data_IF_249822143571
#
_entry.id   IF_249822143571
#
_cell.length_a   1.000
_cell.length_b   1.000
_cell.length_c   1.000
_cell.angle_alpha   90.00
_cell.angle_beta   90.00
_cell.angle_gamma   90.00
#
_symmetry.space_group_name_H-M   'P 1'
#
loop_
_entity.id
_entity.type
_entity.pdbx_description
1 polymer ?
#
# COMPACT_ATOMS: atom_id res chain seq x y z
N UNK A 1 3.29 -23.10 5.91
CA UNK A 1 3.58 -21.83 6.23
C UNK A 1 4.53 -21.03 5.57
N UNK A 2 5.58 -21.26 5.20
CA UNK A 2 6.32 -20.22 3.89
C UNK A 2 5.55 -19.85 2.70
N UNK A 3 4.29 -20.54 2.63
CA UNK A 3 3.25 -19.73 1.05
C UNK A 3 3.22 -18.64 1.87
N UNK A 4 1.98 -18.79 3.18
CA UNK A 4 1.55 -17.94 3.80
C UNK A 4 2.09 -16.32 3.87
N UNK A 5 3.19 -16.58 3.51
CA UNK A 5 4.38 -15.54 4.12
C UNK A 5 4.50 -14.63 2.48
N UNK A 6 4.16 -15.38 1.60
CA UNK A 6 4.13 -14.98 0.40
C UNK A 6 3.44 -14.12 -0.29
N UNK A 7 2.05 -14.36 0.19
CA UNK A 7 0.96 -13.66 -0.12
C UNK A 7 1.00 -12.68 0.66
N UNK A 8 -0.12 -11.50 0.16
CA UNK A 8 -0.92 -10.25 1.11
C UNK A 8 -1.97 -10.59 1.71
N UNK A 9 -2.62 -11.20 0.70
CA UNK A 9 -4.22 -11.65 1.06
C UNK A 9 -4.41 -13.66 1.25
N UNK A 10 -5.14 -13.68 2.47
CA UNK A 10 -5.38 -15.16 2.69
C UNK A 10 -6.74 -15.05 2.89
N UNK A 11 -7.53 -16.97 2.61
CA UNK A 11 -8.22 -16.99 3.67
C UNK A 11 -8.20 -18.64 4.13
N UNK A 12 -8.23 -18.27 5.63
CA UNK A 12 -8.04 -19.29 6.15
C UNK A 12 -9.52 -20.02 6.35
N UNK A 13 -9.39 -21.41 6.29
CA UNK A 13 -10.86 -22.43 5.94
C UNK A 13 -10.46 -23.76 6.98
N UNK A 14 -11.09 -23.94 7.86
CA UNK A 14 -11.27 -25.04 8.90
C UNK A 14 -12.43 -25.11 9.66
N UNK A 15 -12.08 -26.58 10.16
CA UNK A 15 -13.91 -27.02 11.05
C UNK A 15 -13.11 -26.75 12.27
N UNK A 16 -14.84 -26.84 13.03
CA UNK A 16 -15.03 -26.89 14.19
C UNK A 16 -14.40 -27.56 14.68
N UNK A 17 -13.89 -28.39 15.85
CA UNK A 17 -13.52 -29.47 15.73
C UNK A 17 -13.49 -29.91 17.46
N UNK A 18 -13.93 -30.81 18.61
CA UNK A 18 -14.20 -30.20 19.90
C UNK A 18 -14.10 -29.21 20.34
N UNK A 19 -14.82 -28.20 19.77
CA UNK A 19 -15.10 -26.91 20.25
C UNK A 19 -13.64 -25.88 19.91
N UNK A 20 -13.00 -26.69 19.54
CA UNK A 20 -11.65 -25.45 19.29
C UNK A 20 -11.53 -25.63 17.41
N UNK A 21 -10.20 -25.75 17.55
CA UNK A 21 -9.70 -25.95 15.67
C UNK A 21 -9.43 -27.11 15.68
N UNK A 22 -9.92 -27.86 14.12
CA UNK A 22 -9.45 -28.56 13.59
C UNK A 22 -7.95 -28.64 14.07
N UNK A 23 -6.82 -30.21 14.67
CA UNK A 23 -5.71 -30.19 15.29
C UNK A 23 -4.49 -29.15 14.32
N UNK A 24 -4.45 -29.63 12.87
CA UNK A 24 -3.78 -29.82 11.88
C UNK A 24 -3.91 -27.82 11.51
N UNK A 25 -4.69 -27.43 11.61
CA UNK A 25 -5.15 -25.83 11.25
C UNK A 25 -4.71 -24.43 12.52
N UNK A 26 -4.92 -25.49 14.27
CA UNK A 26 -4.47 -24.93 15.26
C UNK A 26 -2.78 -24.89 15.41
N UNK A 27 -2.03 -25.94 14.81
CA UNK A 27 -0.83 -26.03 14.55
C UNK A 27 -0.16 -25.16 13.22
N UNK A 28 -0.88 -24.89 12.59
CA UNK A 28 -0.61 -23.94 11.50
C UNK A 28 -0.37 -22.42 11.64
N UNK A 29 -1.65 -22.07 12.99
CA UNK A 29 -1.61 -20.72 13.43
C UNK A 29 -0.78 -20.83 14.12
N UNK A 30 -0.53 -21.84 14.81
CA UNK A 30 0.56 -21.35 16.12
C UNK A 30 2.11 -21.11 15.56
N UNK A 31 2.45 -21.81 14.71
CA UNK A 31 3.33 -21.06 13.87
C UNK A 31 3.70 -19.87 13.12
N UNK A 32 2.34 -19.68 12.45
CA UNK A 32 1.60 -18.31 12.27
C UNK A 32 2.41 -17.34 12.86
N UNK A 33 2.09 -17.28 14.43
CA UNK A 33 2.20 -16.53 15.21
C UNK A 33 3.50 -16.61 15.86
N UNK A 34 4.31 -17.57 16.24
CA UNK A 34 5.53 -17.44 16.52
C UNK A 34 6.52 -16.79 15.14
N UNK A 35 6.56 -16.81 14.05
CA UNK A 35 6.92 -15.92 13.20
C UNK A 35 6.56 -14.32 12.55
N UNK A 36 6.05 -13.87 14.07
CA UNK A 36 5.22 -12.59 13.71
C UNK A 36 5.08 -12.30 12.25
N UNK A 37 4.05 -13.21 12.22
CA UNK A 37 3.03 -13.33 10.91
C UNK A 37 1.84 -11.95 11.03
N UNK A 38 2.18 -10.83 9.90
CA UNK A 38 2.07 -9.51 9.96
C UNK A 38 1.46 -9.00 8.89
N UNK A 39 1.22 -7.33 8.55
CA UNK A 39 1.09 -7.00 7.32
C UNK A 39 0.06 -8.04 5.78
N UNK A 40 -0.78 -8.81 6.75
CA UNK A 40 -2.37 -9.20 5.63
C UNK A 40 -3.34 -9.14 5.83
N UNK A 41 -4.07 -9.56 4.35
CA UNK A 41 -5.63 -9.22 5.06
C UNK A 41 -6.02 -10.75 5.06
N UNK A 42 -7.32 -11.06 5.89
CA UNK A 42 -7.38 -12.48 6.70
C UNK A 42 -9.03 -12.55 5.93
N UNK A 43 -9.38 -13.28 5.44
CA UNK A 43 -10.76 -14.08 5.43
C UNK A 43 -10.94 -15.31 6.08
N UNK A 44 -12.21 -15.70 6.22
CA UNK A 44 -12.34 -16.96 7.14
C UNK A 44 -13.64 -17.60 6.36
N UNK A 45 -13.20 -19.46 5.97
CA UNK A 45 -14.57 -20.19 5.82
C UNK A 45 -14.16 -21.08 7.36
N UNK A 46 -15.53 -21.02 7.80
CA UNK A 46 -15.82 -22.44 9.01
C UNK A 46 -16.63 -23.51 8.62
N UNK A 47 -16.62 -24.00 8.75
CA UNK A 47 -17.55 -25.58 8.83
C UNK A 47 -17.83 -26.16 10.22
N UNK A 48 -18.80 -26.46 10.73
CA UNK A 48 -19.07 -26.98 11.85
C UNK A 48 -20.63 -27.20 11.95
N UNK A 49 -20.72 -28.43 12.30
CA UNK A 49 -22.72 -29.25 12.50
C UNK A 49 -23.63 -28.49 13.81
N UNK A 50 -22.88 -28.32 14.87
CA UNK A 50 -23.80 -27.99 15.89
C UNK A 50 -23.58 -26.28 15.97
N UNK A 51 -22.45 -26.14 16.29
CA UNK A 51 -22.13 -24.62 16.80
C UNK A 51 -21.04 -24.73 16.15
N UNK A 52 -20.46 -24.11 14.68
CA UNK A 52 -19.24 -23.29 13.96
C UNK A 52 -18.67 -22.49 14.61
N UNK A 53 -17.82 -22.13 15.35
CA UNK A 53 -17.04 -21.08 16.24
C UNK A 53 -15.39 -21.26 15.87
N UNK A 54 -15.15 -21.85 14.64
CA UNK A 54 -13.54 -22.14 14.66
C UNK A 54 -13.13 -20.46 13.86
N UNK A 55 -13.69 -19.71 13.29
CA UNK A 55 -13.56 -18.50 12.85
C UNK A 55 -12.91 -17.77 14.21
N UNK A 56 -13.80 -17.52 15.41
CA UNK A 56 -13.65 -16.46 16.94
C UNK A 56 -12.20 -17.51 17.11
N UNK A 57 -11.89 -18.72 17.12
CA UNK A 57 -10.87 -19.39 17.72
C UNK A 57 -9.48 -18.56 16.49
N UNK A 58 -9.82 -19.16 15.64
CA UNK A 58 -8.77 -17.94 14.68
C UNK A 58 -8.54 -16.88 14.70
N UNK A 59 -9.17 -16.08 14.79
CA UNK A 59 -9.25 -14.64 15.45
C UNK A 59 -8.73 -14.43 16.61
N UNK A 60 -8.81 -15.29 17.52
CA UNK A 60 -8.09 -15.25 19.49
C UNK A 60 -7.04 -15.49 19.19
N UNK A 61 -6.83 -16.43 18.12
CA UNK A 61 -5.03 -16.59 17.93
C UNK A 61 -4.50 -15.97 17.40
N UNK A 62 -4.96 -14.79 16.76
CA UNK A 62 -4.46 -13.94 16.16
C UNK A 62 -4.65 -12.48 16.25
N UNK A 63 -4.74 -12.47 17.39
CA UNK A 63 -5.25 -11.11 17.89
C UNK A 63 -3.81 -10.00 18.38
N UNK A 64 -2.99 -10.85 18.34
CA UNK A 64 -1.76 -9.78 19.03
C UNK A 64 -0.89 -9.72 17.59
N UNK A 65 -1.24 -9.62 16.70
CA UNK A 65 -0.82 -9.54 15.36
C UNK A 65 -1.26 -8.59 13.99
N UNK A 66 -0.55 -7.79 14.08
CA UNK A 66 -0.59 -6.68 12.95
C UNK A 66 -1.62 -7.36 11.50
N UNK A 67 -2.96 -7.88 11.20
CA UNK A 67 -3.78 -8.45 11.15
C UNK A 67 -5.15 -7.29 10.23
N UNK A 68 -5.01 -7.31 9.01
CA UNK A 68 -6.62 -6.77 8.61
C UNK A 68 -7.58 -8.27 8.15
N UNK A 69 -8.44 -7.82 8.81
CA UNK A 69 -9.89 -9.14 8.79
C UNK A 69 -10.65 -8.29 7.57
N UNK A 70 -11.22 -9.43 6.65
CA UNK A 70 -12.36 -9.16 6.01
C UNK A 70 -13.54 -9.01 6.45
N UNK A 71 -14.51 -8.18 6.13
CA UNK A 71 -16.14 -8.26 7.14
C UNK A 71 -16.69 -9.37 6.23
N UNK A 72 -16.72 -9.76 5.35
CA UNK A 72 -17.44 -11.43 4.50
C UNK A 72 -17.16 -12.35 5.30
N UNK A 73 -17.51 -13.82 5.77
CA UNK A 73 -16.97 -14.90 5.98
C UNK A 73 -18.44 -15.73 5.62
N UNK A 74 -17.41 -17.43 5.64
CA UNK A 74 -18.72 -17.97 5.28
C UNK A 74 -18.87 -19.15 6.23
N UNK A 75 -19.78 -18.86 6.89
CA UNK A 75 -20.16 -20.20 8.10
C UNK A 75 -20.83 -21.66 7.11
N UNK A 76 -20.26 -22.51 7.28
CA UNK A 76 -20.96 -24.15 7.13
C UNK A 76 -21.46 -24.92 7.68
N UNK A 77 -22.75 -25.06 7.81
CA UNK A 77 -23.54 -26.15 8.99
C UNK A 77 -23.35 -27.42 7.90
N UNK A 78 -21.90 -28.44 8.49
CA UNK A 78 -22.12 -29.85 7.75
C UNK A 78 -21.98 -29.74 6.26
N UNK A 79 -22.19 -29.20 5.51
CA UNK A 79 -22.55 -29.41 4.09
C UNK A 79 -23.33 -28.36 3.41
N UNK A 80 -22.49 -27.69 2.26
CA UNK A 80 -23.12 -26.25 1.63
C UNK A 80 -23.96 -26.49 1.00
N UNK A 81 -25.03 -25.24 1.35
CA UNK A 81 -26.14 -24.79 0.54
C UNK A 81 -25.77 -23.81 -0.31
N UNK A 82 -26.86 -23.42 -1.31
CA UNK A 82 -27.02 -22.39 -1.83
C UNK A 82 -26.76 -20.45 -1.07
N UNK A 83 -26.97 -20.44 -0.29
CA UNK A 83 -26.84 -19.46 0.44
C UNK A 83 -25.26 -19.30 0.79
N UNK A 84 -24.71 -20.59 1.24
CA UNK A 84 -23.27 -20.47 1.34
C UNK A 84 -22.48 -20.14 0.05
N UNK A 85 -23.07 -20.36 -1.49
CA UNK A 85 -22.55 -19.72 -2.83
C UNK A 85 -22.35 -18.06 -2.73
N UNK A 86 -23.91 -17.72 -2.07
CA UNK A 86 -23.70 -16.72 -2.00
C UNK A 86 -22.34 -15.53 -1.45
N UNK A 87 -22.11 -16.32 -0.20
CA UNK A 87 -21.12 -16.12 1.35
C UNK A 87 -20.37 -15.99 0.61
N UNK A 88 -19.59 -17.07 -0.09
CA UNK A 88 -18.39 -17.25 -1.10
C UNK A 88 -18.39 -16.25 -2.25
N UNK A 89 -19.39 -16.05 -3.05
CA UNK A 89 -18.98 -15.16 -3.49
C UNK A 89 -18.89 -13.69 -3.17
N UNK A 90 -19.21 -13.06 -2.35
CA UNK A 90 -19.42 -11.69 -1.37
C UNK A 90 -17.89 -11.96 -0.70
N UNK A 91 -17.38 -12.56 -0.64
CA UNK A 91 -15.74 -12.76 0.15
C UNK A 91 -14.75 -13.41 -1.05
N UNK A 92 -15.11 -13.29 -1.58
CA UNK A 92 -14.59 -13.26 -3.13
C UNK A 92 -14.12 -11.76 -3.54
N UNK A 93 -15.54 -11.33 -3.47
CA UNK A 93 -15.85 -10.04 -4.45
C UNK A 93 -14.61 -9.28 -3.66
N UNK A 94 -15.22 -9.23 -2.18
CA UNK A 94 -14.28 -8.50 -1.12
C UNK A 94 -12.85 -8.56 -1.56
N UNK A 95 -12.41 -9.98 -1.18
CA UNK A 95 -11.18 -9.92 -1.36
C UNK A 95 -10.29 -9.62 -2.23
N UNK A 96 -10.76 -9.53 -3.61
CA UNK A 96 -10.09 -9.04 -4.79
C UNK A 96 -9.99 -7.37 -4.83
N UNK A 97 -11.20 -6.67 -4.37
CA UNK A 97 -11.35 -5.69 -4.04
C UNK A 97 -10.84 -4.64 -3.45
N UNK A 98 -10.57 -5.21 -1.98
CA UNK A 98 -9.96 -5.00 -0.41
C UNK A 98 -8.45 -4.28 -1.39
N UNK A 99 -7.88 -3.12 -1.59
CA UNK A 99 -6.67 -2.48 -1.59
C UNK A 99 -5.58 -2.60 -0.41
N UNK A 100 -4.54 -3.52 -1.07
CA UNK A 100 -3.65 -3.66 0.13
C UNK A 100 -3.16 -2.04 0.60
N UNK A 101 -4.12 -0.81 1.64
CA UNK A 101 -4.04 0.35 1.72
C UNK A 101 -2.71 0.01 2.86
N UNK A 102 -2.21 -0.56 3.04
CA UNK A 102 -1.52 -0.38 3.98
C UNK A 102 0.25 -0.54 3.16
N UNK A 103 0.23 0.32 2.61
CA UNK A 103 1.67 0.91 1.98
C UNK A 103 2.35 1.85 3.17
N UNK A 104 2.88 1.09 3.55
CA UNK A 104 3.67 1.77 4.77
C UNK A 104 4.46 3.38 3.76
N UNK A 105 3.99 4.26 4.32
CA UNK A 105 3.96 5.69 3.56
C UNK A 105 5.11 6.09 3.96
N UNK A 106 6.09 5.39 5.31
CA UNK A 106 7.45 6.06 6.13
C UNK A 106 8.05 5.35 5.00
N UNK A 107 7.87 4.19 4.84
CA UNK A 107 8.77 3.49 3.59
C UNK A 107 9.17 4.45 2.18
N UNK A 108 8.26 5.77 1.88
CA UNK A 108 8.39 6.47 1.23
C UNK A 108 9.19 7.57 1.32
N UNK A 109 9.54 7.75 2.74
CA UNK A 109 10.16 8.94 3.49
C UNK A 109 11.78 7.75 3.36
N UNK A 110 12.13 6.86 3.14
CA UNK A 110 13.77 6.35 3.05
C UNK A 110 14.05 6.34 1.53
N UNK A 111 13.26 6.73 0.54
CA UNK A 111 14.04 7.16 -0.66
C UNK A 111 14.80 8.36 -0.34
N UNK A 112 15.50 8.64 -1.10
CA UNK A 112 16.90 9.70 -0.62
C UNK A 112 16.36 10.61 -2.32
N UNK A 113 15.99 11.33 -2.22
CA UNK A 113 16.09 12.51 -3.48
C UNK A 113 17.36 13.37 -3.02
N UNK A 114 17.39 13.34 -4.47
CA UNK A 114 18.48 14.76 -4.15
C UNK A 114 17.46 16.19 -4.41
N UNK A 115 17.67 17.59 -4.11
CA UNK A 115 17.53 18.57 -3.74
C UNK A 115 17.30 19.68 -5.37
N UNK A 116 16.35 20.17 -5.78
CA UNK A 116 16.82 20.78 -7.07
C UNK A 116 15.82 21.96 -6.92
N UNK A 117 16.44 23.15 -7.68
CA UNK A 117 15.84 24.03 -8.57
C UNK A 117 15.54 23.56 -9.98
N UNK A 118 13.93 23.91 -10.54
CA UNK A 118 13.52 23.80 -11.54
C UNK A 118 12.78 25.15 -12.00
N UNK A 119 13.51 25.89 -13.02
CA UNK A 119 13.33 26.94 -13.39
C UNK A 119 12.77 26.91 -14.74
N UNK A 120 11.46 27.97 -14.73
CA UNK A 120 11.03 27.97 -16.69
C UNK A 120 10.56 29.45 -16.96
N UNK A 121 10.82 30.01 -17.93
CA UNK A 121 10.31 31.19 -18.22
C UNK A 121 9.06 31.71 -19.06
N UNK A 122 8.23 31.99 -18.86
CA UNK A 122 6.95 32.37 -19.61
C UNK A 122 6.96 32.95 -20.88
N UNK A 123 8.03 33.71 -21.13
CA UNK A 123 8.57 34.84 -22.35
C UNK A 123 8.36 36.39 -21.22
N UNK A 124 7.98 36.73 -20.27
CA UNK A 124 8.04 37.55 -19.85
C UNK A 124 8.60 37.63 -18.51
N UNK A 125 8.53 36.63 -17.48
CA UNK A 125 8.69 36.32 -16.07
C UNK A 125 9.11 34.83 -15.93
N UNK A 126 10.80 35.35 -15.16
CA UNK A 126 11.17 33.65 -14.91
C UNK A 126 10.69 33.38 -13.70
N UNK A 127 10.30 32.31 -13.39
CA UNK A 127 9.86 31.16 -12.73
C UNK A 127 10.64 29.97 -12.33
N UNK A 128 10.61 29.80 -10.83
CA UNK A 128 10.97 28.65 -10.38
C UNK A 128 10.27 27.43 -9.47
N UNK A 129 11.13 26.51 -8.97
CA UNK A 129 10.49 26.14 -7.59
C UNK A 129 11.23 24.80 -7.41
N UNK A 130 11.17 24.67 -6.20
CA UNK A 130 11.57 23.58 -5.40
C UNK A 130 11.42 22.27 -5.65
N UNK A 131 12.05 21.01 -6.00
CA UNK A 131 11.51 19.52 -6.09
C UNK A 131 12.46 18.67 -5.79
N UNK A 132 12.30 17.57 -5.26
CA UNK A 132 13.11 16.16 -5.28
C UNK A 132 12.87 15.70 -6.00
N UNK A 133 11.90 15.50 -6.72
CA UNK A 133 11.46 14.53 -8.23
C UNK A 133 11.58 14.24 -9.50
N UNK A 134 13.38 15.08 -9.72
CA UNK A 134 13.94 14.98 -10.83
C UNK A 134 14.84 13.71 -11.01
N UNK A 135 14.78 12.76 -11.60
CA UNK A 135 14.98 11.46 -12.12
C UNK A 135 15.41 11.01 -13.69
N UNK A 136 16.68 10.28 -13.68
CA UNK A 136 17.26 9.68 -15.16
C UNK A 136 16.48 8.80 -15.40
N UNK A 137 15.87 8.56 -16.88
CA UNK A 137 14.95 7.59 -17.12
C UNK A 137 15.83 6.97 -18.13
N UNK A 138 16.44 7.19 -18.97
CA UNK A 138 16.91 6.76 -20.18
C UNK A 138 18.40 6.85 -19.83
N UNK A 139 19.46 6.82 -20.70
CA UNK A 139 20.61 7.00 -21.01
C UNK A 139 21.05 7.09 -22.56
N UNK A 140 20.16 6.59 -23.68
CA UNK A 140 20.16 6.51 -24.76
C UNK A 140 18.70 6.10 -25.32
N UNK A 141 18.06 7.15 -25.98
CA UNK A 141 18.15 9.14 -25.60
C UNK A 141 18.51 9.51 -24.62
N UNK A 142 19.02 10.37 -24.20
CA UNK A 142 18.89 11.06 -22.70
C UNK A 142 18.05 11.33 -22.07
N UNK A 143 17.19 10.95 -21.29
CA UNK A 143 15.96 11.39 -21.09
C UNK A 143 15.90 11.46 -19.47
N UNK A 144 15.50 12.50 -18.71
CA UNK A 144 14.97 13.37 -17.35
C UNK A 144 13.92 12.75 -17.10
N UNK A 145 13.29 12.69 -16.07
CA UNK A 145 11.90 12.73 -15.50
C UNK A 145 11.66 13.87 -14.21
N UNK A 146 11.01 15.03 -14.80
CA UNK A 146 10.54 15.63 -13.54
C UNK A 146 9.08 15.30 -13.41
N UNK A 147 8.43 15.40 -12.14
CA UNK A 147 7.17 15.40 -11.42
C UNK A 147 6.77 16.62 -10.82
N UNK A 148 5.73 17.51 -11.26
CA UNK A 148 5.54 18.33 -10.90
C UNK A 148 4.08 18.40 -10.58
N UNK A 149 3.75 19.00 -9.34
CA UNK A 149 2.08 19.47 -9.05
C UNK A 149 1.58 20.35 -9.85
N UNK A 150 0.30 20.01 -10.79
CA UNK A 150 -0.53 20.69 -11.52
C UNK A 150 -0.56 21.70 -11.04
N UNK A 151 -0.92 22.23 -9.32
CA UNK A 151 -1.35 23.23 -8.66
C UNK A 151 -0.07 24.28 -9.09
N UNK A 152 0.93 23.82 -9.26
CA UNK A 152 2.40 24.85 -9.16
C UNK A 152 2.64 25.56 -10.51
N UNK A 153 2.13 27.19 -10.22
CA UNK A 153 2.32 27.62 -11.65
C UNK A 153 3.30 27.60 -12.58
N UNK A 154 4.23 27.34 -12.64
CA UNK A 154 5.90 26.77 -13.22
C UNK A 154 4.94 25.44 -13.93
N UNK A 155 4.09 24.59 -13.47
CA UNK A 155 3.57 23.67 -14.75
C UNK A 155 3.12 24.03 -15.98
N UNK A 156 2.12 25.14 -15.75
CA UNK A 156 1.57 25.66 -16.73
C UNK A 156 2.46 26.28 -17.75
N UNK A 157 3.42 26.90 -17.04
CA UNK A 157 4.26 27.50 -17.68
C UNK A 157 5.13 26.16 -18.74
N UNK A 158 5.76 25.40 -18.32
CA UNK A 158 6.34 24.58 -18.39
C UNK A 158 6.00 23.58 -19.18
N UNK A 159 4.24 23.42 -19.32
CA UNK A 159 3.66 22.71 -20.72
C UNK A 159 3.27 23.62 -21.71
N UNK A 160 3.16 24.64 -21.61
CA UNK A 160 3.39 25.95 -22.67
C UNK A 160 4.46 26.47 -23.44
N UNK A 161 5.25 26.48 -22.99
CA UNK A 161 7.16 26.81 -22.98
C UNK A 161 7.21 25.44 -23.72
N UNK A 162 7.21 24.19 -22.94
CA UNK A 162 8.06 23.46 -23.59
C UNK A 162 9.31 23.40 -23.00
N UNK A 163 9.94 24.25 -22.10
CA UNK A 163 11.16 24.40 -21.57
C UNK A 163 11.32 24.24 -20.69
N UNK A 164 12.44 23.97 -19.56
CA UNK A 164 12.99 24.07 -18.39
C UNK A 164 14.26 24.34 -18.04
N UNK A 165 15.05 24.67 -16.83
CA UNK A 165 16.45 24.11 -16.89
C UNK A 165 16.44 23.60 -15.05
N UNK A 166 17.30 22.62 -14.80
CA UNK A 166 17.38 21.86 -13.52
C UNK A 166 18.69 22.32 -13.18
N UNK A 167 18.75 22.14 -11.93
CA UNK A 167 19.63 22.77 -11.46
C UNK A 167 20.01 22.02 -10.01
N UNK A 168 21.22 21.06 -10.17
CA UNK A 168 20.91 20.14 -8.67
C UNK A 168 21.45 21.08 -7.05
N UNK A 169 21.12 21.12 -6.16
CA UNK A 169 21.19 21.85 -5.03
C UNK A 169 22.36 21.54 -4.51
N UNK A 170 23.42 21.68 -4.18
CA UNK A 170 24.42 20.65 -2.87
C UNK A 170 24.15 22.13 -1.18
N UNK A 171 25.33 20.89 -1.01
CA UNK A 171 25.10 21.62 1.03
C UNK A 171 25.78 22.63 1.08
N UNK A 172 26.08 23.24 0.18
CA UNK A 172 26.46 24.56 -0.10
C UNK A 172 25.22 25.88 -0.16
N UNK A 173 24.52 25.32 -0.89
CA UNK A 173 23.71 25.93 -0.98
C UNK A 173 22.90 26.94 0.02
N UNK A 174 22.55 28.27 -0.18
CA UNK A 174 22.14 28.91 1.20
C UNK A 174 20.51 28.53 1.12
N UNK A 175 20.47 28.87 2.45
CA UNK A 175 18.47 28.78 2.44
C UNK A 175 17.70 29.24 2.19
N UNK A 176 18.12 30.74 1.87
CA UNK A 176 17.44 31.94 1.26
C UNK A 176 17.24 31.41 0.28
N UNK A 177 17.78 30.90 -0.40
CA UNK A 177 17.33 30.31 -2.35
C UNK A 177 16.27 29.53 -1.72
N UNK A 178 16.30 28.07 -1.18
CA UNK A 178 15.50 26.96 -1.09
C UNK A 178 14.31 27.92 -0.63
N UNK A 179 14.27 28.94 0.47
CA UNK A 179 13.19 29.86 0.74
C UNK A 179 12.35 30.59 -0.51
N UNK A 180 13.00 31.22 -1.01
CA UNK A 180 12.53 32.08 -1.94
C UNK A 180 12.00 31.17 -3.18
N UNK A 181 12.24 29.50 -3.78
CA UNK A 181 11.51 28.96 -4.64
C UNK A 181 11.04 27.49 -4.32
N UNK A 182 10.73 27.37 -2.63
CA UNK A 182 9.80 26.76 -2.32
C UNK A 182 8.71 27.52 -1.54
N UNK A 183 8.87 28.82 -0.90
CA UNK A 183 8.06 28.49 0.02
C UNK A 183 7.01 30.29 -0.58
N UNK A 184 7.57 30.59 -1.33
CA UNK A 184 7.17 32.03 -1.77
C UNK A 184 6.29 31.52 -3.81
N UNK A 185 5.17 31.71 -3.79
CA UNK A 185 4.25 31.84 -4.79
C UNK A 185 4.89 32.29 -6.03
N UNK A 186 5.01 32.15 -7.25
CA UNK A 186 5.38 32.34 -8.69
C UNK A 186 4.25 33.21 -9.08
N UNK A 187 2.97 33.08 -8.68
CA UNK A 187 1.58 34.18 -8.62
C UNK A 187 1.46 35.42 -8.79
#
# INVERSE_FOLDING_TARGET
VAKAFQYKKIILATTTYNNGLFPKMDDFINRLVERNFQNKIIGFIENGSWNPNAKNKMIAKLVDLDLSYLENSVTIHSSMNESNKEEIKKLAVEIINKRNDIMDLKALQKIEYGLYVVTCNDGVKDNGLILNTVFQLTMEPVCVGVSINKENYSHDVILKTNQLNVSLLDTTTPFSLIEQFGFKSGR
#
